data_IF_997699143553
#
_entry.id   IF_997699143553
#
_cell.length_a   1.000
_cell.length_b   1.000
_cell.length_c   1.000
_cell.angle_alpha   90.00
_cell.angle_beta   90.00
_cell.angle_gamma   90.00
#
_symmetry.space_group_name_H-M   'P 1'
#
loop_
_entity.id
_entity.type
_entity.pdbx_description
1 polymer ?
#
# COMPACT_ATOMS: atom_id res chain seq x y z
N UNK A 1 -13.85 9.29 6.64
CA UNK A 1 -12.74 9.67 6.98
C UNK A 1 -12.14 8.63 7.76
N UNK A 2 -10.61 8.81 7.02
CA UNK A 2 -9.94 7.45 7.87
C UNK A 2 -8.86 8.44 8.79
N UNK A 3 -8.30 8.67 9.91
CA UNK A 3 -7.72 8.93 10.52
C UNK A 3 -5.90 8.64 10.46
N UNK A 4 -5.25 9.39 10.41
CA UNK A 4 -3.95 9.48 10.56
C UNK A 4 -3.69 8.31 11.96
N UNK A 5 -2.94 7.02 11.48
CA UNK A 5 -2.74 6.07 12.50
C UNK A 5 -3.79 5.22 12.67
N UNK A 6 -4.46 4.94 12.30
CA UNK A 6 -6.02 3.83 12.25
C UNK A 6 -5.29 2.80 11.27
N UNK A 7 -5.45 1.76 12.03
CA UNK A 7 -4.74 0.39 11.75
C UNK A 7 -6.22 0.42 10.26
N UNK A 8 -4.68 -0.33 9.13
CA UNK A 8 -5.99 -0.58 8.22
C UNK A 8 -5.55 -1.62 7.51
N UNK A 9 -6.33 -1.99 7.09
CA UNK A 9 -6.25 -3.86 6.29
C UNK A 9 -6.88 -2.77 4.49
N UNK A 10 -5.61 -3.13 3.54
CA UNK A 10 -6.28 -2.89 2.48
C UNK A 10 -6.11 -4.09 1.28
N UNK A 11 -7.26 -4.11 0.80
CA UNK A 11 -6.70 -5.34 -0.63
C UNK A 11 -6.41 -4.45 -1.81
N UNK A 12 -5.31 -4.81 -2.52
CA UNK A 12 -5.26 -4.12 -4.02
C UNK A 12 -4.60 -5.18 -4.66
N UNK A 13 -4.31 -4.08 -5.87
CA UNK A 13 -3.24 -4.49 -7.12
C UNK A 13 -1.93 -3.75 -6.77
N UNK A 14 -1.00 -4.61 -6.72
CA UNK A 14 0.49 -3.55 -6.95
C UNK A 14 0.69 -3.01 -8.20
N UNK A 15 0.76 -2.02 -8.76
CA UNK A 15 1.06 -1.34 -9.37
C UNK A 15 2.49 -1.13 -10.34
N UNK A 16 2.68 -0.17 -11.42
CA UNK A 16 3.76 0.30 -11.60
C UNK A 16 4.14 2.14 -11.54
N UNK A 17 2.56 2.57 -11.00
CA UNK A 17 3.08 3.44 -10.61
C UNK A 17 3.56 4.40 -9.24
N UNK A 18 3.85 3.75 -8.48
CA UNK A 18 5.10 4.28 -7.88
C UNK A 18 5.91 4.12 -8.55
N UNK A 19 6.80 5.76 -8.23
CA UNK A 19 8.00 6.12 -8.80
C UNK A 19 9.35 5.31 -7.93
N UNK A 20 9.25 5.93 -6.93
CA UNK A 20 10.37 5.57 -5.34
C UNK A 20 9.57 4.40 -4.76
N UNK A 21 8.44 4.43 -4.35
CA UNK A 21 7.95 3.54 -3.69
C UNK A 21 6.97 2.62 -4.52
N UNK A 22 6.69 1.39 -4.07
CA UNK A 22 5.66 0.67 -4.65
C UNK A 22 4.56 1.25 -4.07
N UNK A 23 3.63 1.49 -5.01
CA UNK A 23 2.37 1.70 -5.54
C UNK A 23 1.24 0.58 -5.57
N UNK A 24 0.26 0.62 -4.49
CA UNK A 24 -1.07 -0.28 -5.07
C UNK A 24 -2.03 0.23 -4.84
N UNK A 25 -2.93 -0.19 -6.08
CA UNK A 25 -4.32 0.46 -6.50
C UNK A 25 -5.16 -0.30 -5.47
N UNK A 26 -5.96 0.60 -4.56
CA UNK A 26 -7.39 -0.88 -3.48
C UNK A 26 -8.46 -0.38 -4.37
N UNK A 27 -8.92 -1.22 -3.85
CA UNK A 27 -10.26 -1.82 -4.66
C UNK A 27 -11.27 -0.69 -4.27
N UNK A 28 -10.98 0.59 -3.57
CA UNK A 28 -11.75 1.50 -3.55
C UNK A 28 -11.21 2.52 -4.69
N UNK A 29 -10.42 2.22 -5.53
CA UNK A 29 -9.99 2.59 -6.45
C UNK A 29 -8.58 3.91 -6.35
N UNK A 30 -8.59 4.03 -4.61
CA UNK A 30 -7.51 4.74 -4.34
C UNK A 30 -5.88 4.15 -4.59
N UNK A 31 -5.20 5.20 -4.67
CA UNK A 31 -3.39 4.62 -5.09
C UNK A 31 -2.94 5.07 -3.33
N UNK A 32 -2.62 3.78 -2.80
CA UNK A 32 -1.78 3.56 -1.91
C UNK A 32 -0.25 3.04 -2.33
N UNK A 33 1.07 4.16 -1.28
CA UNK A 33 1.58 3.83 -1.62
C UNK A 33 2.34 3.18 0.34
N UNK A 34 3.07 2.10 -0.10
CA UNK A 34 4.00 0.78 0.98
C UNK A 34 4.89 1.48 1.63
N UNK A 35 4.90 1.76 2.66
CA UNK A 35 6.72 1.56 3.24
C UNK A 35 6.38 0.71 4.89
N UNK A 36 7.79 0.02 5.06
CA UNK A 36 8.48 0.01 4.15
C UNK A 36 8.24 -1.59 3.83
N UNK A 37 8.10 -1.92 1.79
CA UNK A 37 7.31 -3.09 1.12
C UNK A 37 9.18 -4.22 1.17
N UNK A 38 9.04 -4.84 1.98
CA UNK A 38 9.84 -5.87 1.76
C UNK A 38 8.76 -6.88 0.93
N UNK A 39 8.53 -6.02 -0.34
CA UNK A 39 7.31 -7.04 -1.46
C UNK A 39 7.92 -8.31 -1.92
N UNK A 40 9.30 -8.83 -1.51
CA UNK A 40 10.42 -9.91 -2.00
C UNK A 40 9.82 -10.12 -3.61
N UNK A 41 8.91 -11.35 -3.90
CA UNK A 41 8.42 -11.72 -4.95
C UNK A 41 7.35 -10.85 -5.94
N UNK A 42 6.34 -9.98 -4.74
CA UNK A 42 5.44 -9.78 -5.87
C UNK A 42 5.66 -8.59 -6.06
N UNK A 43 4.86 -8.47 -7.31
CA UNK A 43 4.74 -7.92 -8.69
C UNK A 43 3.59 -7.06 -9.09
N UNK A 44 4.17 -5.96 -9.93
CA UNK A 44 3.24 -4.98 -10.56
C UNK A 44 2.54 -5.99 -11.54
N UNK A 45 1.27 -5.75 -11.13
CA UNK A 45 0.13 -6.88 -11.38
C UNK A 45 -0.98 -7.99 -10.32
N UNK A 46 0.29 -8.07 -9.07
CA UNK A 46 -0.30 -9.05 -8.37
C UNK A 46 -1.08 -8.66 -7.18
N UNK A 47 -2.23 -9.46 -6.49
CA UNK A 47 -3.00 -8.84 -5.74
C UNK A 47 -2.70 -9.07 -4.46
N UNK A 48 -2.65 -8.14 -3.81
CA UNK A 48 -1.66 -8.47 -1.66
C UNK A 48 -3.09 -7.79 -1.33
N UNK A 49 -3.17 -8.46 -0.06
CA UNK A 49 -3.48 -7.71 0.94
C UNK A 49 -2.77 -7.53 1.99
N UNK A 50 -2.78 -5.64 2.24
CA UNK A 50 -1.84 -5.52 3.03
C UNK A 50 -2.36 -4.48 4.15
N UNK A 51 -1.73 -5.33 5.56
CA UNK A 51 -1.98 -4.53 7.09
C UNK A 51 -1.05 -3.79 7.66
N UNK A 52 -1.61 -2.45 8.21
CA UNK A 52 -0.80 -1.28 8.55
C UNK A 52 -1.73 -0.15 9.03
N UNK A 53 -0.66 0.86 9.10
CA UNK A 53 -1.56 1.97 10.00
C UNK A 53 -1.23 3.36 8.72
N UNK A 54 -2.20 3.82 8.58
CA UNK A 54 -2.20 5.15 7.24
C UNK A 54 -1.26 6.26 8.03
N UNK A 55 -0.43 6.47 7.30
CA UNK A 55 0.64 7.72 7.32
C UNK A 55 0.40 8.96 6.35
N UNK A 56 -0.11 9.92 7.32
CA UNK A 56 -0.15 11.34 6.08
C UNK A 56 0.93 12.07 5.91
N UNK A 57 2.18 11.81 6.09
CA UNK A 57 2.98 12.41 5.69
C UNK A 57 4.38 11.48 5.96
N UNK A 58 4.84 11.29 4.39
CA UNK A 58 5.85 10.17 3.83
C UNK A 58 6.68 10.41 3.38
N UNK A 59 7.79 10.04 2.52
CA UNK A 59 8.50 9.76 1.36
C UNK A 59 8.12 10.07 0.23
N UNK A 60 7.06 8.95 0.11
CA UNK A 60 6.71 8.66 -1.50
C UNK A 60 5.46 9.99 -2.23
N UNK A 61 5.46 10.76 -1.41
CA UNK A 61 4.24 12.28 -1.39
C UNK A 61 3.55 11.63 -2.50
N UNK A 62 2.94 10.57 -3.02
CA UNK A 62 2.01 10.00 -3.63
C UNK A 62 1.36 9.40 -3.06
N UNK A 63 -0.26 9.57 -3.82
CA UNK A 63 -1.55 8.97 -2.67
C UNK A 63 -1.52 9.17 -1.10
N UNK A 64 -2.17 8.11 -0.26
CA UNK A 64 -2.35 7.73 0.75
C UNK A 64 -1.15 6.93 1.44
N UNK A 65 -0.06 6.71 2.00
CA UNK A 65 0.76 6.34 2.43
C UNK A 65 0.55 5.45 3.84
N UNK A 66 0.51 3.76 3.71
CA UNK A 66 0.06 3.18 4.49
C UNK A 66 1.81 2.73 4.84
N UNK A 67 1.98 2.87 6.34
CA UNK A 67 2.87 1.92 6.79
C UNK A 67 2.91 0.53 7.10
N UNK A 68 3.02 -0.24 6.07
CA UNK A 68 2.86 -1.82 6.14
C UNK A 68 3.71 -2.73 7.68
N UNK A 69 2.66 -3.16 8.22
CA UNK A 69 3.31 -4.06 9.40
C UNK A 69 3.18 -5.76 9.05
N UNK A 70 2.09 -5.72 7.37
CA UNK A 70 2.01 -6.93 6.88
C UNK A 70 1.48 -7.16 5.81
N UNK A 71 2.03 -7.89 4.68
CA UNK A 71 1.79 -8.07 3.27
C UNK A 71 1.97 -9.55 2.93
N UNK A 72 0.26 -9.95 2.55
CA UNK A 72 0.28 -11.17 1.45
C UNK A 72 -0.03 -11.42 0.78
N UNK A 73 -0.43 -12.44 -0.26
CA UNK A 73 -0.82 -12.42 -1.63
C UNK A 73 -2.60 -12.60 -1.01
N UNK A 74 -3.21 -12.03 -1.86
CA UNK A 74 -4.60 -12.18 -1.96
C UNK A 74 -4.91 -13.20 -3.12
N UNK A 75 -4.86 -14.50 -2.74
CA UNK A 75 -4.62 -15.57 -3.94
C UNK A 75 -6.42 -15.80 -3.95
#
# INVERSE_FOLDING_TARGET
MVAAGAAVSVTGTLTKEGVECPAMRGDDGRLYTLIPPALGKLGPGDRVHVEGSVAEMTMCQQGTTVVVTKIEPAR
#
